data_IF_049386213379
#
_entry.id   IF_049386213379
#
_cell.length_a   1.000
_cell.length_b   1.000
_cell.length_c   1.000
_cell.angle_alpha   90.00
_cell.angle_beta   90.00
_cell.angle_gamma   90.00
#
_symmetry.space_group_name_H-M   'P 1'
#
loop_
_entity.id
_entity.type
_entity.pdbx_description
1 polymer ?
#
# COMPACT_ATOMS: atom_id res chain seq x y z
N UNK A 1 -6.96 4.37 -9.43
CA UNK A 1 -5.53 4.02 -8.89
C UNK A 1 -6.77 3.88 -7.27
N UNK A 2 -6.38 2.95 -6.22
CA UNK A 2 -7.54 3.27 -4.85
C UNK A 2 -6.59 4.49 -4.21
N UNK A 3 -7.40 5.82 -3.61
CA UNK A 3 -6.58 5.82 -2.73
C UNK A 3 -6.26 5.63 -1.25
N UNK A 4 -5.20 6.21 -0.79
CA UNK A 4 -4.65 5.83 0.81
C UNK A 4 -5.05 6.32 1.80
N UNK A 5 -6.04 5.46 2.77
CA UNK A 5 -6.49 5.73 3.64
C UNK A 5 -5.92 6.15 5.24
N UNK A 6 -6.15 6.62 6.00
CA UNK A 6 -5.11 7.00 6.94
C UNK A 6 -6.06 7.37 7.94
N UNK A 7 -6.06 6.19 9.18
CA UNK A 7 -6.27 7.05 10.83
C UNK A 7 -5.12 7.32 11.30
N UNK A 8 -5.50 7.70 13.21
CA UNK A 8 -4.59 7.25 13.56
C UNK A 8 -4.62 6.24 14.61
N UNK A 9 -5.43 6.28 14.77
CA UNK A 9 -5.76 4.87 15.78
C UNK A 9 -7.07 3.97 15.54
N UNK A 10 -6.83 2.58 15.92
CA UNK A 10 -8.40 1.66 16.08
C UNK A 10 -8.43 1.25 17.27
N UNK A 11 -9.11 2.19 18.01
CA UNK A 11 -8.95 1.97 19.60
C UNK A 11 -11.45 1.69 20.12
N UNK A 12 -11.52 2.00 18.87
CA UNK A 12 -13.24 2.12 19.24
C UNK A 12 -13.93 1.07 18.61
N UNK A 13 -15.07 1.43 18.91
CA UNK A 13 -15.99 0.16 18.03
C UNK A 13 -16.22 0.81 16.66
N UNK A 14 -16.50 1.92 16.44
CA UNK A 14 -16.78 2.98 15.59
C UNK A 14 -15.53 3.25 14.69
N UNK A 15 -14.63 3.47 14.83
CA UNK A 15 -13.52 3.64 14.04
C UNK A 15 -13.19 2.49 13.71
N UNK A 16 -13.67 1.17 14.12
CA UNK A 16 -13.14 0.05 13.49
C UNK A 16 -14.65 -0.49 12.52
N UNK A 17 -15.48 -0.12 12.83
CA UNK A 17 -16.65 0.14 11.71
C UNK A 17 -16.68 0.72 10.75
N UNK A 18 -16.25 1.96 10.65
CA UNK A 18 -15.49 2.75 10.08
C UNK A 18 -14.48 2.55 9.06
N UNK A 19 -13.57 1.77 9.45
CA UNK A 19 -12.08 0.96 8.79
C UNK A 19 -13.24 -0.18 8.26
N UNK A 20 -14.04 -0.88 8.18
CA UNK A 20 -14.37 -1.82 7.42
C UNK A 20 -15.23 -1.25 6.44
N UNK A 21 -16.05 -0.32 5.98
CA UNK A 21 -16.56 0.42 5.20
C UNK A 21 -15.73 0.97 4.17
N UNK A 22 -14.51 1.42 4.57
CA UNK A 22 -13.38 2.22 3.96
C UNK A 22 -12.67 0.89 3.78
N UNK A 23 -12.90 -0.47 4.01
CA UNK A 23 -11.90 -1.75 3.14
C UNK A 23 -10.43 -2.10 3.28
N UNK A 24 -10.13 -0.68 3.45
CA UNK A 24 -8.65 -0.32 3.56
C UNK A 24 -8.24 1.05 4.19
N UNK A 25 -7.13 0.61 5.45
CA UNK A 25 -6.87 1.18 6.23
C UNK A 25 -5.53 1.36 6.83
N UNK A 26 -4.63 2.19 6.55
CA UNK A 26 -2.72 2.45 7.57
C UNK A 26 -3.80 3.29 8.86
N UNK A 27 -3.20 2.68 9.68
CA UNK A 27 -3.11 3.20 11.06
C UNK A 27 -2.31 3.20 11.62
N UNK A 28 -1.39 4.92 11.84
CA UNK A 28 -0.34 5.51 12.24
C UNK A 28 0.56 4.76 13.83
N UNK A 29 -0.52 5.15 14.75
CA UNK A 29 0.46 5.11 16.10
C UNK A 29 0.56 2.99 16.47
N UNK A 30 0.04 2.51 15.61
CA UNK A 30 0.72 0.97 15.64
C UNK A 30 1.41 0.61 14.49
N UNK A 31 1.62 1.09 13.60
CA UNK A 31 2.50 0.98 12.35
C UNK A 31 1.73 -0.27 11.88
N UNK A 32 0.26 -0.07 11.17
CA UNK A 32 -0.62 -1.12 10.97
C UNK A 32 -1.03 -0.81 9.00
N UNK A 33 -1.66 -2.05 8.58
CA UNK A 33 -2.47 -2.07 7.53
C UNK A 33 -3.05 -2.96 7.78
N UNK A 34 -4.59 -2.73 7.75
CA UNK A 34 -6.13 -3.37 7.92
C UNK A 34 -6.70 -3.16 6.99
N UNK A 35 -6.92 -4.21 6.50
CA UNK A 35 -7.78 -4.85 5.05
C UNK A 35 -8.65 -5.50 5.31
N UNK A 36 -9.72 -5.07 4.98
CA UNK A 36 -11.30 -5.97 5.09
C UNK A 36 -11.47 -6.41 3.37
N UNK A 37 -11.88 -7.82 3.48
CA UNK A 37 -12.36 -8.86 2.19
C UNK A 37 -13.14 -9.76 2.49
N UNK A 38 -13.60 -10.08 1.09
CA UNK A 38 -15.14 -11.01 1.54
C UNK A 38 -16.08 -9.81 0.92
N UNK A 39 -17.17 -11.25 0.20
CA UNK A 39 -18.25 -10.28 0.00
C UNK A 39 -19.71 -10.20 0.62
N UNK A 40 -19.99 -11.24 1.99
CA UNK A 40 -20.98 -11.11 2.49
C UNK A 40 -20.59 -11.94 4.00
N UNK A 41 -21.64 -11.72 4.73
CA UNK A 41 -21.37 -12.07 6.25
C UNK A 41 -21.16 -13.39 6.34
N UNK A 42 -20.67 -14.34 5.61
CA UNK A 42 -20.46 -16.07 6.09
C UNK A 42 -18.94 -15.61 5.50
N UNK A 43 -18.07 -14.86 4.96
CA UNK A 43 -16.97 -14.22 4.24
C UNK A 43 -16.28 -13.30 4.43
N UNK A 44 -16.31 -12.96 5.77
CA UNK A 44 -15.99 -11.71 6.66
C UNK A 44 -14.39 -11.83 6.87
N UNK A 45 -13.35 -11.60 5.77
CA UNK A 45 -11.99 -11.61 6.33
C UNK A 45 -11.17 -10.45 6.60
N UNK A 46 -10.46 -10.27 7.26
CA UNK A 46 -9.63 -9.17 7.94
C UNK A 46 -8.51 -9.69 7.84
N UNK A 47 -7.06 -8.71 7.01
CA UNK A 47 -5.89 -8.83 7.12
C UNK A 47 -5.29 -7.68 8.01
N UNK A 48 -4.48 -8.32 8.78
CA UNK A 48 -3.55 -7.30 9.70
C UNK A 48 -2.10 -7.32 9.60
N UNK A 49 -1.28 -6.08 8.85
CA UNK A 49 -0.02 -6.51 8.66
C UNK A 49 0.54 -5.19 9.57
N UNK A 50 1.57 -5.83 10.30
CA UNK A 50 2.64 -4.79 11.27
C UNK A 50 3.66 -4.18 9.67
N UNK A 51 3.32 -2.71 9.73
CA UNK A 51 4.59 -2.53 9.05
C UNK A 51 5.56 -1.68 9.56
N UNK A 52 6.28 -2.21 10.95
CA UNK A 52 7.33 -1.77 12.00
C UNK A 52 8.67 -1.18 10.86
N UNK A 53 8.32 -2.47 9.94
CA UNK A 53 9.62 -3.19 8.92
C UNK A 53 9.84 -2.64 7.97
N UNK A 54 8.30 -2.19 7.28
CA UNK A 54 7.99 -1.93 5.67
C UNK A 54 8.66 -1.09 4.94
N UNK A 55 9.01 -1.56 3.63
CA UNK A 55 9.86 -0.29 3.00
C UNK A 55 11.97 -0.94 3.35
N UNK A 56 11.89 -1.45 4.20
CA UNK A 56 13.18 -2.00 4.72
C UNK A 56 13.72 -3.19 4.18
N UNK A 57 15.19 -3.21 4.03
CA UNK A 57 15.76 -4.32 2.98
C UNK A 57 16.00 -5.35 4.17
N UNK A 58 16.23 -6.72 4.05
CA UNK A 58 16.93 -7.78 4.81
C UNK A 58 15.77 -7.78 6.23
N UNK A 59 14.42 -7.52 5.69
CA UNK A 59 13.45 -7.96 7.29
C UNK A 59 12.33 -7.78 6.48
N UNK A 60 11.46 -8.85 7.16
CA UNK A 60 10.14 -9.29 6.96
C UNK A 60 8.89 -8.58 8.26
N UNK A 61 7.61 -8.38 6.90
CA UNK A 61 6.65 -8.01 8.08
C UNK A 61 5.84 -9.38 8.00
N UNK A 62 5.07 -9.31 8.96
CA UNK A 62 4.09 -10.22 9.72
C UNK A 62 2.63 -9.58 9.09
N UNK A 63 1.76 -10.55 8.35
CA UNK A 63 0.30 -10.69 8.01
C UNK A 63 -0.26 -11.53 9.32
N UNK A 64 -1.15 -11.18 9.76
CA UNK A 64 -2.10 -12.24 10.00
C UNK A 64 -3.67 -12.16 9.21
N UNK A 65 -4.65 -12.84 9.00
CA UNK A 65 -5.67 -13.46 8.00
C UNK A 65 -6.44 -14.14 9.14
N UNK A 66 -7.52 -12.86 10.07
CA UNK A 66 -8.19 -13.43 10.45
C UNK A 66 -9.78 -13.67 9.81
N UNK A 67 -9.85 -15.17 9.28
CA UNK A 67 -11.33 -15.72 8.49
C UNK A 67 -11.95 -16.24 9.39
N UNK A 68 -13.21 -15.45 8.94
CA UNK A 68 -14.76 -16.47 9.32
C UNK A 68 -15.91 -15.37 8.86
N UNK A 69 -17.26 -15.45 10.01
CA UNK A 69 -18.46 -14.91 9.79
C UNK A 69 -17.82 -13.40 10.65
N UNK A 70 -18.91 -12.63 10.02
CA UNK A 70 -18.90 -11.17 10.72
C UNK A 70 -18.95 -11.09 11.50
N UNK A 71 -20.09 -11.64 12.69
CA UNK A 71 -20.42 -12.19 14.09
C UNK A 71 -18.99 -12.32 14.69
N UNK A 72 -18.48 -13.49 14.39
CA UNK A 72 -17.12 -13.91 14.66
C UNK A 72 -16.08 -13.35 15.32
N UNK A 73 -15.64 -12.57 13.90
CA UNK A 73 -14.65 -11.49 13.79
C UNK A 73 -15.13 -10.51 14.71
N UNK A 74 -16.18 -9.74 15.05
CA UNK A 74 -16.79 -8.96 15.15
C UNK A 74 -16.32 -9.13 17.20
N UNK A 75 -16.83 -10.41 17.40
CA UNK A 75 -16.70 -11.14 19.14
C UNK A 75 -15.49 -11.00 19.04
N UNK A 76 -14.18 -11.90 18.42
CA UNK A 76 -12.80 -11.42 18.41
C UNK A 76 -12.22 -9.60 18.76
N UNK A 77 -12.80 -9.01 17.99
CA UNK A 77 -12.84 -7.59 18.31
C UNK A 77 -12.96 -6.83 19.66
N UNK A 78 -14.38 -7.48 19.59
CA UNK A 78 -14.80 -6.91 21.28
C UNK A 78 -14.16 -7.71 22.56
N UNK A 79 -13.54 -9.28 22.39
CA UNK A 79 -12.34 -9.56 23.12
C UNK A 79 -11.36 -8.80 23.57
N UNK A 80 -11.13 -8.40 22.00
CA UNK A 80 -10.01 -7.20 22.27
C UNK A 80 -10.11 -5.87 22.51
N UNK A 81 -11.38 -5.30 23.16
CA UNK A 81 -12.09 -4.38 23.29
C UNK A 81 -11.72 -3.57 21.87
N UNK A 82 -12.12 -3.82 21.62
CA UNK A 82 -11.88 -2.85 20.33
C UNK A 82 -10.24 -2.13 19.94
N UNK A 83 -9.25 -2.79 20.17
CA UNK A 83 -8.06 -2.66 20.29
C UNK A 83 -7.25 -3.01 19.63
N UNK A 84 -6.74 -2.62 18.71
CA UNK A 84 -5.80 -2.96 17.59
C UNK A 84 -4.29 -3.31 18.02
N UNK A 85 -3.65 -2.96 19.21
CA UNK A 85 -2.49 -2.94 20.03
C UNK A 85 -3.05 -4.42 20.79
N UNK A 86 -4.25 -4.34 21.54
CA UNK A 86 -4.63 -5.75 21.91
C UNK A 86 -4.92 -6.78 20.99
N UNK A 87 -5.44 -6.53 20.45
CA UNK A 87 -5.56 -7.90 18.87
C UNK A 87 -4.09 -8.25 18.58
N UNK A 88 -3.56 -7.26 18.27
CA UNK A 88 -1.89 -7.49 17.49
C UNK A 88 -1.13 -8.84 18.81
N UNK A 89 -0.97 -8.36 20.77
CA UNK A 89 -1.13 -8.73 21.51
C UNK A 89 -1.94 -10.41 21.18
N UNK A 90 -3.27 -10.48 21.85
CA UNK A 90 -3.72 -11.73 20.95
C UNK A 90 -3.64 -12.97 19.71
N UNK A 91 -3.19 -11.85 18.45
CA UNK A 91 -2.68 -12.40 17.57
C UNK A 91 -1.28 -13.07 17.56
N UNK A 92 -0.61 -12.57 18.62
CA UNK A 92 1.13 -13.25 18.95
C UNK A 92 1.12 -14.11 19.78
N UNK A 93 0.15 -13.88 20.46
CA UNK A 93 0.20 -14.99 21.89
C UNK A 93 -0.14 -16.36 20.94
N UNK A 94 -0.57 -16.09 19.94
CA UNK A 94 -1.03 -17.62 19.22
C UNK A 94 0.20 -18.43 18.77
N UNK A 95 1.42 -17.72 18.70
CA UNK A 95 2.20 -18.17 18.40
C UNK A 95 2.63 -18.99 17.19
N UNK A 96 1.93 -18.83 16.07
CA UNK A 96 1.52 -18.88 14.45
C UNK A 96 3.05 -18.63 13.50
N UNK A 97 3.94 -19.79 12.99
CA UNK A 97 4.58 -20.20 12.39
C UNK A 97 4.28 -19.57 10.90
N UNK A 98 5.15 -18.98 10.25
CA UNK A 98 5.23 -19.03 8.84
C UNK A 98 4.11 -19.66 8.03
N UNK A 99 3.19 -19.37 7.41
CA UNK A 99 1.73 -19.79 6.78
C UNK A 99 1.53 -20.93 7.39
N UNK A 100 1.52 -20.59 8.10
CA UNK A 100 0.64 -21.66 9.51
C UNK A 100 -1.21 -21.25 9.41
N UNK A 101 -2.11 -22.23 9.95
CA UNK A 101 -3.48 -21.90 9.56
C UNK A 101 -4.05 -22.24 10.80
N UNK A 102 -4.63 -21.91 11.50
CA UNK A 102 -5.13 -22.45 12.66
C UNK A 102 -6.85 -21.96 12.68
N UNK A 103 -7.40 -23.02 13.54
CA UNK A 103 -9.16 -22.99 14.03
C UNK A 103 -9.33 -22.61 15.14
N UNK A 104 -9.71 -21.44 15.40
CA UNK A 104 -9.98 -21.44 16.99
C UNK A 104 -11.50 -21.56 17.56
N UNK A 105 -12.32 -21.03 16.32
CA UNK A 105 -13.80 -21.63 16.79
C UNK A 105 -14.49 -21.95 15.74
N UNK A 106 -15.88 -22.88 15.54
CA UNK A 106 -16.70 -22.57 14.61
C UNK A 106 -16.87 -21.39 13.28
N UNK A 107 -16.23 -21.06 12.32
CA UNK A 107 -16.48 -19.93 11.55
C UNK A 107 -15.61 -18.99 11.95
N UNK A 108 -14.51 -19.21 12.93
CA UNK A 108 -13.10 -18.70 12.86
C UNK A 108 -12.05 -19.00 12.89
N UNK A 109 -11.02 -18.68 12.27
CA UNK A 109 -9.63 -19.21 12.19
C UNK A 109 -8.86 -18.29 11.58
N UNK A 110 -7.10 -17.90 11.91
CA UNK A 110 -6.67 -17.49 11.30
C UNK A 110 -5.13 -18.07 10.97
N UNK A 111 -4.83 -17.14 9.55
CA UNK A 111 -3.65 -18.09 9.26
C UNK A 111 -2.78 -16.27 9.18
N UNK A 112 -1.17 -17.10 8.92
CA UNK A 112 -0.24 -15.96 9.16
C UNK A 112 0.82 -16.02 7.81
N UNK A 113 1.29 -15.49 7.60
CA UNK A 113 2.26 -14.99 6.47
C UNK A 113 2.99 -13.54 6.86
N UNK A 114 4.37 -13.99 5.95
CA UNK A 114 5.46 -13.13 6.15
C UNK A 114 5.82 -12.68 4.96
N UNK A 115 6.24 -11.32 4.77
CA UNK A 115 6.62 -11.26 3.38
C UNK A 115 7.54 -10.62 3.12
N UNK A 116 8.44 -10.51 2.36
CA UNK A 116 9.58 -9.27 2.43
C UNK A 116 9.18 -7.76 2.64
N UNK A 117 9.90 -7.06 3.71
CA UNK A 117 9.18 -5.95 3.73
C UNK A 117 9.60 -4.99 2.81
N UNK A 118 10.44 -5.38 2.46
CA UNK A 118 11.18 -3.88 0.85
C UNK A 118 9.91 -4.14 0.05
N UNK A 119 9.07 -5.04 0.28
CA UNK A 119 7.71 -4.87 -0.78
C UNK A 119 6.76 -5.06 -0.71
N UNK A 120 6.26 -4.13 1.14
CA UNK A 120 5.23 -3.49 1.32
C UNK A 120 5.38 -2.51 1.48
N UNK A 121 4.47 -1.61 1.38
CA UNK A 121 4.17 -0.28 1.44
C UNK A 121 3.89 0.29 2.53
N UNK A 122 4.23 1.23 2.87
CA UNK A 122 3.63 2.07 4.32
C UNK A 122 3.80 3.62 3.96
N UNK A 123 2.65 4.27 4.45
CA UNK A 123 2.69 5.72 4.09
C UNK A 123 3.52 6.17 5.09
N UNK A 124 3.53 5.90 6.71
CA UNK A 124 4.83 6.35 7.23
C UNK A 124 5.87 6.06 7.78
N UNK A 125 6.18 4.70 6.48
CA UNK A 125 7.63 5.03 6.25
C UNK A 125 8.56 6.28 5.15
N UNK A 126 7.82 6.85 4.69
CA UNK A 126 7.54 7.67 3.57
C UNK A 126 8.70 8.50 4.13
N UNK A 127 7.78 9.31 5.28
CA UNK A 127 8.70 10.67 5.72
C UNK A 127 10.21 10.32 6.32
N UNK A 128 10.46 8.71 6.60
CA UNK A 128 12.01 8.57 6.95
C UNK A 128 12.83 7.95 6.34
N UNK A 129 12.66 7.91 4.76
CA UNK A 129 13.00 7.98 4.17
C UNK A 129 13.94 8.88 3.55
N UNK A 130 15.45 8.48 3.30
CA UNK A 130 16.44 9.49 2.98
C UNK A 130 16.78 10.13 1.53
N UNK A 131 16.89 11.04 1.85
CA UNK A 131 16.45 12.23 0.39
C UNK A 131 17.87 11.64 -0.77
N UNK A 132 17.93 11.42 -2.12
CA UNK A 132 18.65 11.06 -3.12
C UNK A 132 19.68 12.55 -2.81
N UNK A 133 20.96 11.12 -2.59
CA UNK A 133 22.12 11.79 -2.72
C UNK A 133 22.73 12.60 -3.40
N UNK A 134 22.59 12.26 -5.00
CA UNK A 134 22.02 13.43 -5.90
C UNK A 134 21.43 13.00 -7.06
N UNK A 135 21.27 13.70 -8.25
CA UNK A 135 21.08 12.97 -9.40
C UNK A 135 22.01 11.63 -10.13
N UNK A 136 20.63 10.04 -9.98
CA UNK A 136 21.34 8.87 -10.34
C UNK A 136 21.30 8.84 -11.85
N UNK A 137 22.63 8.54 -12.71
CA UNK A 137 23.21 8.47 -13.96
C UNK A 137 21.98 7.08 -14.27
N UNK A 138 22.08 6.11 -13.54
CA UNK A 138 20.84 4.84 -13.71
C UNK A 138 19.15 5.53 -12.92
N UNK A 139 18.11 5.47 -13.08
CA UNK A 139 17.08 5.61 -12.61
C UNK A 139 16.79 4.19 -12.26
N UNK A 140 16.29 4.18 -11.41
CA UNK A 140 15.39 2.81 -10.62
C UNK A 140 14.35 2.96 -9.88
N UNK A 141 13.02 2.05 -9.65
CA UNK A 141 11.72 2.53 -8.94
C UNK A 141 12.41 2.94 -7.45
N UNK A 142 13.26 2.39 -6.86
CA UNK A 142 13.47 2.80 -5.50
C UNK A 142 14.44 4.34 -5.34
N UNK A 143 14.86 4.49 -6.45
CA UNK A 143 15.05 6.16 -6.83
C UNK A 143 13.98 7.22 -7.12
N UNK A 144 12.81 6.67 -7.54
CA UNK A 144 11.86 7.29 -7.82
C UNK A 144 10.76 7.17 -6.93
N UNK A 145 10.57 6.35 -5.98
CA UNK A 145 10.28 6.11 -4.64
C UNK A 145 10.90 7.29 -3.23
N UNK A 146 11.98 7.25 -3.73
CA UNK A 146 12.66 8.87 -2.69
C UNK A 146 12.27 9.93 -2.99
N UNK A 147 11.88 9.78 -4.12
CA UNK A 147 12.24 11.33 -4.97
C UNK A 147 10.41 12.05 -4.63
N UNK A 148 9.63 10.89 -4.88
CA UNK A 148 8.32 11.41 -4.76
C UNK A 148 7.83 11.15 -3.27
N UNK A 149 8.63 10.40 -2.05
CA UNK A 149 8.14 10.81 -0.65
C UNK A 149 8.90 12.05 -0.77
N UNK A 150 9.75 12.62 -1.03
CA UNK A 150 10.50 13.91 -0.21
C UNK A 150 10.02 14.46 -1.12
N UNK A 151 10.07 15.07 -1.82
CA UNK A 151 9.27 16.61 -2.62
C UNK A 151 7.76 16.52 -2.93
N UNK A 152 7.18 16.74 -2.03
CA UNK A 152 5.53 16.79 -2.43
C UNK A 152 5.28 18.09 -3.90
N UNK A 153 6.18 18.48 -4.44
CA UNK A 153 6.10 19.66 -5.28
C UNK A 153 5.58 18.71 -6.66
N UNK A 154 5.93 17.54 -6.60
CA UNK A 154 6.08 17.21 -7.97
C UNK A 154 4.82 16.46 -8.73
N UNK A 155 4.54 16.46 -9.84
CA UNK A 155 3.28 16.25 -10.06
C UNK A 155 3.44 15.20 -10.93
N UNK A 156 2.44 14.19 -10.66
CA UNK A 156 2.18 12.69 -11.20
C UNK A 156 1.17 12.71 -12.20
N UNK A 157 1.36 12.41 -13.85
CA UNK A 157 0.45 12.29 -14.64
C UNK A 157 0.59 11.78 -15.19
N UNK A 158 -1.10 10.90 -15.72
CA UNK A 158 -1.05 9.84 -16.45
C UNK A 158 -0.75 10.38 -17.87
N UNK A 159 -0.15 9.50 -18.61
CA UNK A 159 0.13 9.86 -19.89
C UNK A 159 -0.71 8.59 -21.24
N UNK A 160 -0.99 7.79 -20.62
CA UNK A 160 -1.98 7.02 -21.15
C UNK A 160 -2.09 5.60 -20.47
N UNK A 161 -3.58 4.49 -19.85
CA UNK A 161 -3.47 3.63 -19.30
C UNK A 161 -4.40 3.10 -20.46
N UNK A 162 -4.46 1.64 -20.65
CA UNK A 162 -4.83 1.00 -21.55
C UNK A 162 -5.75 -0.23 -20.12
N UNK A 163 -6.76 -0.76 -20.81
CA UNK A 163 -7.35 -1.58 -20.18
C UNK A 163 -7.97 -2.88 -20.88
N UNK A 164 -8.91 -3.88 -20.45
CA UNK A 164 -9.21 -4.64 -21.22
C UNK A 164 -10.20 -4.45 -22.34
N UNK A 165 -10.93 -2.87 -22.10
CA UNK A 165 -12.07 -2.59 -22.89
C UNK A 165 -11.38 -1.50 -23.42
N UNK A 166 -11.47 -1.03 -24.51
CA UNK A 166 -10.57 -0.02 -25.22
C UNK A 166 -11.35 0.94 -25.56
N UNK A 167 -12.85 0.63 -25.81
CA UNK A 167 -13.71 1.39 -25.96
C UNK A 167 -13.96 2.38 -24.77
N UNK A 168 -14.22 2.10 -23.77
CA UNK A 168 -14.17 2.60 -22.62
C UNK A 168 -12.48 3.95 -21.86
N UNK A 169 -11.85 2.93 -22.47
CA UNK A 169 -10.07 3.96 -22.20
C UNK A 169 -10.30 5.00 -23.34
N UNK A 170 -10.74 4.76 -24.79
CA UNK A 170 -10.88 6.03 -26.11
C UNK A 170 -11.70 7.03 -25.51
N UNK A 171 -12.85 7.18 -24.84
CA UNK A 171 -13.99 7.18 -24.36
C UNK A 171 -13.48 8.43 -23.29
N UNK A 172 -12.31 7.54 -22.43
CA UNK A 172 -11.63 8.44 -20.80
C UNK A 172 -10.69 9.31 -21.67
N UNK A 173 -10.31 9.38 -22.99
CA UNK A 173 -8.75 9.68 -23.74
C UNK A 173 -7.79 8.69 -22.84
N UNK A 174 -7.67 7.63 -22.75
CA UNK A 174 -6.84 6.84 -21.96
C UNK A 174 -6.52 7.52 -20.52
N UNK A 175 -7.53 8.04 -19.74
CA UNK A 175 -7.23 9.31 -18.92
C UNK A 175 -6.34 9.86 -18.66
N UNK A 176 -5.49 10.07 -20.26
CA UNK A 176 -4.64 11.24 -20.60
C UNK A 176 -4.61 12.78 -20.08
N UNK A 177 -3.42 13.25 -18.69
CA UNK A 177 -3.46 14.60 -18.26
C UNK A 177 -3.61 14.29 -16.78
N UNK A 178 -4.77 13.13 -16.80
CA UNK A 178 -5.40 12.87 -15.10
C UNK A 178 -4.21 12.70 -13.66
N UNK A 179 -4.11 13.89 -12.62
CA UNK A 179 -3.28 13.47 -11.88
C UNK A 179 -3.47 12.38 -10.90
N UNK A 180 -2.58 11.52 -10.50
CA UNK A 180 -2.24 10.15 -9.89
C UNK A 180 -2.48 10.28 -8.50
N UNK A 181 -2.91 9.99 -7.28
CA UNK A 181 -2.84 9.75 -6.08
C UNK A 181 -1.03 9.35 -5.86
N UNK A 182 -0.64 10.20 -5.57
CA UNK A 182 0.92 10.04 -5.33
C UNK A 182 0.95 9.11 -4.40
N UNK A 183 0.27 8.98 -3.16
CA UNK A 183 0.45 7.82 -2.37
C UNK A 183 0.08 6.39 -2.93
N UNK A 184 -1.10 6.35 -3.66
CA UNK A 184 -1.33 5.12 -4.14
C UNK A 184 -0.40 5.03 -5.58
N UNK A 185 0.27 6.20 -5.99
CA UNK A 185 0.90 5.62 -7.08
C UNK A 185 2.54 5.13 -6.44
N UNK A 186 2.84 5.32 -5.42
CA UNK A 186 4.04 4.89 -4.67
C UNK A 186 3.69 3.61 -4.00
N UNK A 187 2.55 3.04 -3.49
CA UNK A 187 2.13 1.71 -3.34
C UNK A 187 2.31 0.97 -4.66
N UNK A 188 1.64 1.12 -5.64
CA UNK A 188 1.69 0.22 -7.08
C UNK A 188 3.36 0.18 -7.17
N UNK A 189 4.29 1.26 -7.04
CA UNK A 189 5.51 1.13 -7.59
C UNK A 189 6.37 0.17 -6.10
N UNK A 190 6.10 -0.04 -5.00
CA UNK A 190 7.02 -0.49 -4.07
C UNK A 190 6.04 -2.26 -4.25
N UNK A 191 5.29 -2.05 -4.29
CA UNK A 191 4.24 -3.36 -4.20
C UNK A 191 4.79 -4.13 -5.51
N UNK A 192 4.80 -3.63 -6.40
CA UNK A 192 5.27 -4.24 -7.58
C UNK A 192 6.58 -3.65 -8.68
N UNK A 193 7.49 -3.55 -7.66
CA UNK A 193 8.75 -2.64 -8.67
C UNK A 193 9.42 -3.39 -9.73
N UNK A 194 9.02 -4.98 -9.79
CA UNK A 194 9.79 -5.36 -11.10
C UNK A 194 8.71 -4.93 -12.42
N UNK A 195 7.47 -4.90 -12.29
CA UNK A 195 6.65 -4.69 -13.11
C UNK A 195 6.84 -3.19 -13.64
N UNK A 196 8.02 -2.20 -13.02
CA UNK A 196 7.90 -0.80 -13.42
C UNK A 196 9.48 -0.30 -14.26
N UNK A 197 9.37 0.00 -14.95
CA UNK A 197 10.63 0.70 -16.15
C UNK A 197 10.31 2.21 -15.71
N UNK A 198 11.79 2.90 -15.64
CA UNK A 198 11.76 4.14 -15.15
C UNK A 198 12.78 5.27 -16.22
N UNK A 199 12.51 5.65 -16.67
CA UNK A 199 13.13 6.25 -17.81
C UNK A 199 13.49 7.82 -17.65
N UNK A 200 14.73 8.71 -17.98
CA UNK A 200 14.72 9.80 -17.91
C UNK A 200 14.53 10.21 -19.13
N UNK A 201 13.73 11.41 -19.27
CA UNK A 201 13.30 12.68 -20.26
C UNK A 201 13.38 14.10 -20.36
N UNK A 202 12.86 14.66 -21.50
CA UNK A 202 13.54 15.73 -21.23
C UNK A 202 11.92 16.52 -20.21
N UNK A 203 12.67 17.36 -19.21
CA UNK A 203 11.71 18.20 -18.11
C UNK A 203 11.29 16.88 -16.87
N UNK A 204 11.34 15.87 -17.20
CA UNK A 204 10.64 14.51 -15.95
C UNK A 204 11.60 12.98 -16.01
N UNK A 205 10.97 12.22 -15.78
CA UNK A 205 10.95 11.02 -15.87
C UNK A 205 9.84 10.29 -15.98
N UNK A 206 10.08 9.61 -17.25
CA UNK A 206 8.88 9.07 -17.90
C UNK A 206 8.53 7.37 -16.70
N UNK A 207 7.80 6.86 -16.82
CA UNK A 207 7.16 5.93 -15.59
C UNK A 207 6.44 4.78 -15.89
N UNK A 208 6.64 3.89 -16.64
CA UNK A 208 5.83 2.77 -16.90
C UNK A 208 5.64 1.09 -16.76
N UNK A 209 4.46 0.81 -16.92
CA UNK A 209 4.37 -0.75 -16.49
C UNK A 209 4.04 -1.62 -18.03
N UNK A 210 5.04 -2.34 -18.34
CA UNK A 210 4.84 -2.84 -19.52
C UNK A 210 4.19 -1.44 -20.87
N UNK A 211 3.41 -2.22 -21.60
CA UNK A 211 2.15 -1.51 -22.73
C UNK A 211 1.09 -1.31 -22.12
N UNK A 212 0.66 -1.22 -20.63
CA UNK A 212 -0.23 -1.27 -19.86
C UNK A 212 -0.91 0.34 -19.18
N UNK A 213 0.23 0.82 -19.22
CA UNK A 213 -0.14 1.86 -18.12
C UNK A 213 1.25 2.78 -18.60
N UNK A 214 1.54 3.96 -18.73
CA UNK A 214 2.42 4.99 -18.40
C UNK A 214 2.18 6.45 -17.61
N UNK A 215 2.88 7.08 -17.37
CA UNK A 215 2.85 8.51 -16.22
C UNK A 215 4.36 9.20 -16.59
N UNK A 216 3.84 10.28 -16.30
CA UNK A 216 5.23 11.28 -16.13
C UNK A 216 5.36 11.63 -14.94
N UNK A 217 6.37 12.16 -14.46
CA UNK A 217 6.69 12.86 -13.41
C UNK A 217 7.26 14.04 -13.73
N UNK A 218 6.40 15.47 -13.65
CA UNK A 218 7.27 16.62 -13.94
C UNK A 218 8.14 16.96 -12.98
N UNK A 219 9.39 17.27 -13.88
CA UNK A 219 10.35 17.74 -12.29
C UNK A 219 10.18 19.43 -12.51
N UNK A 220 10.01 19.96 -11.41
CA UNK A 220 9.98 21.37 -11.20
C UNK A 220 11.05 21.87 -11.23
N UNK A 221 12.22 21.53 -11.64
CA UNK A 221 13.32 22.27 -11.24
C UNK A 221 14.62 21.73 -12.78
N UNK A 222 13.56 21.19 -13.72
CA UNK A 222 14.93 20.98 -15.14
C UNK A 222 14.47 22.19 -15.99
N UNK A 223 14.38 23.22 -14.78
CA UNK A 223 15.27 24.75 -16.37
C UNK A 223 16.47 25.12 -15.87
N UNK A 224 17.41 24.81 -16.92
CA UNK A 224 18.53 25.15 -16.73
C UNK A 224 19.85 24.23 -16.57
N UNK A 225 20.35 23.55 -17.41
CA UNK A 225 21.97 23.27 -17.81
C UNK A 225 22.30 21.51 -17.06
N UNK A 226 21.61 20.61 -18.00
CA UNK A 226 22.46 19.50 -18.27
C UNK A 226 21.74 18.64 -19.61
N UNK A 227 21.93 18.86 -20.91
CA UNK A 227 21.85 18.56 -21.89
C UNK A 227 23.06 18.97 -22.98
N UNK A 228 24.21 18.95 -22.42
CA UNK A 228 25.44 18.92 -23.39
C UNK A 228 26.40 17.65 -23.44
#
# INVERSE_FOLDING_TARGET
MRSVSLTDALTTREAWLQAFEDREVYVKNTFAHVQRFGIHEHDFNLAITDLGYAMKRGKECRRWIIHGHKSAVISMLAIANWSLLKLFEVLSALELERAEYRKLQPHLSVSVYHFPSKEIFSPMALSAMNPLAGWPQKWTVPHLVRLLARDQSLRVVCEGQTTDDSFLDSERNFNRGEEVDRLAFIRDLVEDAKSWSVRPTAGGLSVSQGYHVSYFVALSHVTDGACA
#
